data_IF_836796688070
#
_entry.id   IF_836796688070
#
_cell.length_a   1.000
_cell.length_b   1.000
_cell.length_c   1.000
_cell.angle_alpha   90.00
_cell.angle_beta   90.00
_cell.angle_gamma   90.00
#
_symmetry.space_group_name_H-M   'P 1'
#
loop_
_entity.id
_entity.type
_entity.pdbx_description
1 polymer ?
#
# COMPACT_ATOMS: atom_id res chain seq x y z
N UNK A 1 5.57 28.45 -20.43
CA UNK A 1 6.32 27.10 -19.85
C UNK A 1 6.69 27.57 -18.64
N UNK A 2 7.55 28.26 -18.83
CA UNK A 2 8.51 28.80 -17.34
C UNK A 2 7.77 29.24 -16.12
N UNK A 3 6.56 30.39 -16.67
CA UNK A 3 5.61 31.11 -15.50
C UNK A 3 4.45 30.17 -15.24
N UNK A 4 4.10 29.19 -15.79
CA UNK A 4 3.04 28.22 -15.63
C UNK A 4 3.40 27.07 -14.81
N UNK A 5 4.88 26.45 -14.78
CA UNK A 5 5.08 25.96 -13.93
C UNK A 5 5.85 26.23 -12.32
N UNK A 6 5.74 27.79 -12.43
CA UNK A 6 6.22 28.46 -11.39
C UNK A 6 4.73 28.66 -10.28
N UNK A 7 4.01 29.50 -11.40
CA UNK A 7 2.15 29.18 -10.73
C UNK A 7 1.88 27.49 -10.05
N UNK A 8 2.11 26.67 -11.10
CA UNK A 8 1.54 25.40 -10.36
C UNK A 8 2.42 24.92 -8.67
N UNK A 9 3.69 25.35 -8.84
CA UNK A 9 4.72 25.33 -7.80
C UNK A 9 3.72 26.11 -6.51
N UNK A 10 3.46 27.64 -6.69
CA UNK A 10 2.94 27.92 -5.80
C UNK A 10 1.62 27.78 -5.36
N UNK A 11 0.48 27.28 -6.68
CA UNK A 11 -1.31 26.50 -6.02
C UNK A 11 -0.81 25.60 -5.44
N UNK A 12 0.24 24.65 -5.26
CA UNK A 12 0.61 23.83 -4.93
C UNK A 12 0.91 24.01 -3.36
N UNK A 13 1.48 24.82 -3.18
CA UNK A 13 2.00 25.54 -1.74
C UNK A 13 1.04 25.82 -0.87
N UNK A 14 -0.75 25.54 -1.73
CA UNK A 14 -1.41 25.76 -0.58
C UNK A 14 -2.26 24.86 -0.36
N UNK A 15 -2.34 23.71 -0.98
CA UNK A 15 -3.40 22.92 -0.61
C UNK A 15 -2.69 21.62 0.06
N UNK A 16 -3.58 20.97 1.08
CA UNK A 16 -2.63 19.86 1.40
C UNK A 16 -2.72 18.52 0.89
N UNK A 17 -2.02 17.63 0.92
CA UNK A 17 -2.34 16.66 -0.51
C UNK A 17 -2.76 15.54 0.85
N UNK A 18 -4.38 14.98 0.94
CA UNK A 18 -4.87 14.05 1.69
C UNK A 18 -4.61 12.59 1.58
N UNK A 19 -4.48 11.87 2.23
CA UNK A 19 -4.53 10.11 2.53
C UNK A 19 -6.11 9.21 2.27
N UNK A 20 -6.56 9.59 3.72
CA UNK A 20 -7.89 9.24 4.37
C UNK A 20 -8.57 10.47 5.06
N UNK A 21 -9.98 9.85 4.95
CA UNK A 21 -10.54 10.64 6.38
C UNK A 21 -11.81 9.54 7.14
N UNK A 22 -11.95 10.41 7.94
CA UNK A 22 -12.53 9.03 8.88
C UNK A 22 -13.79 9.74 9.93
N UNK A 23 -14.78 9.72 9.85
CA UNK A 23 -15.45 10.16 11.54
C UNK A 23 -15.92 8.86 12.32
N UNK A 24 -15.57 8.68 13.24
CA UNK A 24 -15.10 8.41 14.31
C UNK A 24 -16.44 8.46 15.44
N UNK A 25 -17.38 9.26 15.50
CA UNK A 25 -18.34 9.63 16.49
C UNK A 25 -17.30 10.74 17.47
N UNK A 26 -16.30 11.52 17.56
CA UNK A 26 -15.47 11.97 18.77
C UNK A 26 -15.79 13.12 18.26
N UNK A 27 -16.79 13.84 17.71
CA UNK A 27 -16.98 15.18 17.40
C UNK A 27 -16.23 15.73 15.94
N UNK A 28 -14.99 15.01 15.72
CA UNK A 28 -14.28 15.65 14.57
C UNK A 28 -14.49 14.30 13.32
N UNK A 29 -13.79 14.77 12.48
CA UNK A 29 -13.45 14.09 10.90
C UNK A 29 -11.34 14.24 11.24
N UNK A 30 -11.23 12.75 11.23
CA UNK A 30 -9.70 12.53 11.47
C UNK A 30 -9.11 12.26 10.08
N UNK A 31 -8.43 13.26 9.83
CA UNK A 31 -7.84 13.35 8.02
C UNK A 31 -6.53 12.86 8.06
N UNK A 32 -5.92 12.03 7.68
CA UNK A 32 -4.93 11.47 7.13
C UNK A 32 -3.83 12.63 6.15
N UNK A 33 -2.83 12.68 6.51
CA UNK A 33 -2.44 13.44 4.98
C UNK A 33 -1.26 12.79 4.24
N UNK A 34 -0.54 12.78 3.30
CA UNK A 34 0.56 12.61 2.59
C UNK A 34 1.93 12.93 2.95
N UNK A 35 1.93 13.48 4.19
CA UNK A 35 3.50 13.71 4.17
C UNK A 35 3.75 14.06 5.72
N UNK A 36 4.99 14.63 6.43
CA UNK A 36 4.80 15.14 7.42
C UNK A 36 4.67 16.40 7.42
N UNK A 37 4.15 17.00 8.54
CA UNK A 37 3.77 18.70 9.06
C UNK A 37 4.65 18.78 10.16
N UNK A 38 4.43 19.80 11.03
CA UNK A 38 4.93 20.23 11.97
C UNK A 38 3.57 20.15 12.92
N UNK A 39 3.17 19.52 13.87
CA UNK A 39 2.09 19.39 15.33
C UNK A 39 2.21 20.95 15.39
N UNK A 40 1.11 21.28 15.58
CA UNK A 40 -0.05 22.70 16.11
C UNK A 40 0.02 24.02 14.31
N UNK A 41 1.17 23.58 13.34
CA UNK A 41 0.75 24.43 11.89
C UNK A 41 -0.56 24.39 11.40
N UNK A 42 -1.04 25.84 11.22
CA UNK A 42 -2.39 26.06 10.64
C UNK A 42 -2.78 25.86 9.56
N UNK A 43 -3.93 25.21 9.69
CA UNK A 43 -4.81 24.45 8.24
C UNK A 43 -5.97 24.92 8.50
N UNK A 44 -7.25 25.24 7.82
CA UNK A 44 -8.48 24.48 7.16
C UNK A 44 -8.92 23.98 6.67
N UNK A 45 -9.89 23.51 7.56
CA UNK A 45 -10.84 22.30 6.86
C UNK A 45 -11.92 22.69 5.59
N UNK A 46 -12.25 22.07 4.60
CA UNK A 46 -12.95 23.02 3.44
C UNK A 46 -13.98 21.36 3.69
N UNK A 47 -15.39 21.62 3.85
CA UNK A 47 -16.29 20.68 3.41
C UNK A 47 -17.12 20.63 2.05
N UNK A 48 -17.33 19.41 1.82
CA UNK A 48 -18.12 19.51 0.25
C UNK A 48 -19.22 18.69 0.45
N UNK A 49 -20.29 19.14 -0.55
CA UNK A 49 -21.71 18.07 -0.85
C UNK A 49 -21.48 16.28 -1.52
N UNK A 50 -22.32 16.29 -1.96
CA UNK A 50 -22.07 14.88 -2.41
C UNK A 50 -21.88 15.46 -3.76
N UNK A 51 -22.13 16.65 -4.25
CA UNK A 51 -21.90 16.77 -5.77
C UNK A 51 -20.51 17.48 -6.07
N UNK A 52 -19.76 17.57 -5.24
CA UNK A 52 -18.55 17.84 -4.80
C UNK A 52 -18.24 19.64 -5.09
N UNK A 53 -19.54 20.12 -4.64
CA UNK A 53 -19.78 21.72 -4.11
C UNK A 53 -19.21 22.28 -2.73
N UNK A 54 -18.15 22.98 -2.73
CA UNK A 54 -17.83 23.38 -1.60
C UNK A 54 -19.32 24.14 -0.35
N UNK A 55 -19.16 23.58 0.68
CA UNK A 55 -20.48 24.27 1.86
C UNK A 55 -20.29 25.66 1.80
N UNK A 56 -21.04 26.43 1.48
CA UNK A 56 -21.21 27.77 2.26
C UNK A 56 -20.91 27.91 3.56
N UNK A 57 -20.07 28.68 4.55
CA UNK A 57 -19.45 28.97 5.65
C UNK A 57 -19.48 27.55 6.40
N UNK A 58 -18.80 25.82 6.15
CA UNK A 58 -18.11 25.37 6.35
C UNK A 58 -17.40 25.44 6.83
N UNK A 59 -16.01 25.81 6.45
CA UNK A 59 -14.85 26.74 6.48
C UNK A 59 -14.42 26.37 7.91
N UNK A 60 -13.32 25.44 8.58
CA UNK A 60 -12.89 25.37 9.92
C UNK A 60 -11.80 26.14 9.97
N UNK A 61 -11.00 27.23 10.96
CA UNK A 61 -9.67 27.13 11.36
C UNK A 61 -9.38 25.81 11.88
N UNK A 62 -7.72 25.24 12.23
CA UNK A 62 -7.95 24.16 12.84
C UNK A 62 -5.88 24.00 13.46
N UNK A 63 -5.50 23.11 13.68
CA UNK A 63 -4.08 23.39 13.71
C UNK A 63 -3.81 21.71 13.67
N UNK A 64 -2.35 21.19 13.46
CA UNK A 64 -2.56 19.65 12.94
C UNK A 64 -2.20 19.02 14.41
N UNK A 65 -3.14 18.02 14.49
CA UNK A 65 -3.22 16.99 15.84
C UNK A 65 -1.90 16.10 16.16
N UNK A 66 -1.71 15.51 15.00
CA UNK A 66 -0.25 15.25 14.82
C UNK A 66 0.44 15.41 13.48
N UNK A 67 2.06 14.75 13.87
CA UNK A 67 2.43 15.18 12.06
C UNK A 67 1.83 14.85 11.09
N UNK A 68 1.04 13.75 10.88
CA UNK A 68 0.07 13.08 9.69
C UNK A 68 -0.92 13.32 9.63
N UNK A 69 -1.52 13.84 10.85
CA UNK A 69 -3.37 13.95 11.31
C UNK A 69 -4.05 15.56 11.75
N UNK A 70 -4.74 15.58 10.67
CA UNK A 70 -5.40 16.41 11.37
C UNK A 70 -6.89 16.45 11.71
N UNK A 71 -7.40 17.39 12.53
CA UNK A 71 -8.76 16.90 13.43
C UNK A 71 -9.85 18.05 13.26
N UNK A 72 -10.90 18.26 11.85
CA UNK A 72 -11.60 18.90 11.48
C UNK A 72 -13.25 18.76 12.65
N UNK A 73 -13.21 19.95 13.00
CA UNK A 73 -14.79 19.67 13.59
C UNK A 73 -15.66 19.47 13.07
N UNK A 74 -16.47 18.41 13.07
CA UNK A 74 -18.04 18.26 12.31
C UNK A 74 -18.78 19.11 12.29
N UNK A 75 -18.80 19.19 10.71
CA UNK A 75 -19.62 20.72 10.41
C UNK A 75 -21.72 19.79 10.70
N UNK A 76 -22.32 21.21 11.82
CA UNK A 76 -23.52 20.33 12.06
C UNK A 76 -24.58 20.22 10.98
N UNK A 77 -24.14 20.44 9.68
CA UNK A 77 -24.77 20.15 8.04
C UNK A 77 -24.62 18.91 8.03
N UNK A 78 -25.82 17.97 7.46
CA UNK A 78 -25.65 16.10 7.47
C UNK A 78 -25.07 16.10 6.07
N UNK A 79 -25.28 17.31 5.42
CA UNK A 79 -24.69 16.85 3.88
C UNK A 79 -22.90 16.81 3.33
N UNK A 80 -22.22 17.23 4.37
CA UNK A 80 -21.20 16.96 4.38
C UNK A 80 -20.12 15.31 3.99
N UNK A 81 -20.09 14.98 2.29
CA UNK A 81 -19.74 13.98 2.16
C UNK A 81 -17.74 14.13 2.08
N UNK A 82 -17.29 14.78 1.82
CA UNK A 82 -16.50 15.34 1.34
C UNK A 82 -15.71 16.24 1.91
N UNK A 83 -14.35 16.00 1.87
CA UNK A 83 -13.12 17.13 3.25
C UNK A 83 -11.81 17.60 2.44
N UNK A 84 -11.48 18.27 2.12
CA UNK A 84 -10.06 18.85 1.62
C UNK A 84 -9.23 19.84 3.20
N UNK A 85 -8.45 20.35 3.01
CA UNK A 85 -7.52 20.52 3.77
C UNK A 85 -6.24 21.54 2.95
N UNK A 86 -6.84 23.08 3.41
CA UNK A 86 -5.40 23.92 3.07
C UNK A 86 -4.53 24.89 3.84
N UNK A 87 -3.65 25.75 3.39
CA UNK A 87 -3.01 26.59 4.78
C UNK A 87 -3.05 27.89 4.46
N UNK A 88 -4.47 27.91 3.75
CA UNK A 88 -5.59 29.33 3.30
C UNK A 88 -6.77 28.92 3.86
N UNK A 89 -7.27 30.35 4.22
CA UNK A 89 -8.44 30.09 4.39
C UNK A 89 -9.76 30.37 3.03
N UNK A 90 -8.84 30.95 1.80
CA UNK A 90 -9.45 30.80 0.66
C UNK A 90 -9.59 29.81 -0.33
N UNK A 91 -11.07 29.50 -0.51
CA UNK A 91 -10.84 28.32 -1.20
C UNK A 91 -10.25 27.99 -2.76
N UNK A 92 -9.13 27.83 -2.84
CA UNK A 92 -8.52 27.27 -3.76
C UNK A 92 -9.34 26.03 -4.80
N UNK A 93 -9.65 26.75 -6.41
CA UNK A 93 -9.94 25.87 -7.18
C UNK A 93 -9.84 24.82 -7.72
N UNK A 94 -8.16 24.41 -6.76
CA UNK A 94 -7.39 23.10 -6.87
C UNK A 94 -7.52 22.28 -6.14
N UNK A 95 -8.51 22.38 -4.87
CA UNK A 95 -8.97 22.07 -3.30
C UNK A 95 -9.01 20.30 -4.04
N UNK A 96 -8.27 19.36 -3.62
CA UNK A 96 -8.93 17.86 -4.53
C UNK A 96 -9.45 17.51 -2.70
N UNK A 97 -11.00 17.12 -2.78
CA UNK A 97 -11.39 16.52 -1.70
C UNK A 97 -11.59 15.37 -2.03
N UNK A 98 -11.33 14.63 -0.74
CA UNK A 98 -11.43 12.96 -0.31
C UNK A 98 -12.82 12.65 0.19
N UNK A 99 -13.52 11.23 0.17
CA UNK A 99 -14.55 11.01 0.65
C UNK A 99 -13.99 10.70 2.11
N UNK A 100 -15.39 11.59 2.76
CA UNK A 100 -15.30 10.92 4.43
C UNK A 100 -15.99 9.98 5.37
N UNK A 101 -15.42 8.84 4.99
CA UNK A 101 -15.32 7.56 5.94
C UNK A 101 -16.53 7.85 7.02
N UNK A 102 -17.74 7.43 7.46
CA UNK A 102 -18.84 7.10 8.56
C UNK A 102 -18.19 5.92 8.94
N UNK A 103 -17.13 5.88 9.96
CA UNK A 103 -16.73 4.45 10.42
C UNK A 103 -17.81 4.10 11.50
N UNK A 104 -18.94 5.17 11.75
CA UNK A 104 -19.77 4.93 12.82
C UNK A 104 -21.00 3.51 12.48
N UNK A 105 -21.10 3.42 11.76
CA UNK A 105 -22.40 2.35 11.06
C UNK A 105 -21.94 1.50 10.60
N UNK A 106 -20.24 1.20 10.86
CA UNK A 106 -20.07 -0.59 10.49
C UNK A 106 -19.35 -1.28 11.71
N UNK A 107 -19.67 -2.48 11.89
CA UNK A 107 -19.72 -3.37 12.63
C UNK A 107 -17.80 -3.83 12.16
N UNK A 108 -17.06 -4.51 13.50
CA UNK A 108 -15.80 -4.78 13.14
C UNK A 108 -15.10 -5.90 11.96
N UNK A 109 -15.09 -5.47 11.12
CA UNK A 109 -14.99 -6.17 9.95
C UNK A 109 -13.52 -7.79 10.08
N UNK A 110 -12.84 -7.14 11.05
CA UNK A 110 -11.23 -7.68 11.03
C UNK A 110 -10.98 -7.93 12.41
N UNK A 111 -10.67 -9.28 12.58
CA UNK A 111 -10.41 -9.58 13.91
C UNK A 111 -8.86 -9.00 14.50
N UNK A 112 -7.88 -8.95 13.09
CA UNK A 112 -6.63 -8.73 13.19
C UNK A 112 -5.95 -7.82 12.22
N UNK A 113 -5.48 -6.89 12.22
CA UNK A 113 -5.16 -5.67 11.29
C UNK A 113 -3.44 -5.90 11.77
N UNK A 114 -3.10 -6.21 10.26
CA UNK A 114 -1.54 -5.92 10.11
C UNK A 114 -1.22 -4.97 9.47
N UNK A 115 -0.48 -4.05 10.12
CA UNK A 115 0.21 -2.75 9.64
C UNK A 115 1.32 -3.14 9.31
N UNK A 116 1.75 -3.39 7.68
CA UNK A 116 2.96 -3.59 7.28
C UNK A 116 4.05 -2.01 6.87
N UNK A 117 5.15 -2.57 7.21
CA UNK A 117 5.91 -1.32 7.18
C UNK A 117 7.48 -1.90 6.16
N UNK A 118 7.54 -1.07 5.28
CA UNK A 118 8.51 -1.30 4.13
C UNK A 118 8.99 -0.42 4.03
N UNK A 119 10.64 -0.30 3.22
CA UNK A 119 10.79 0.66 2.30
C UNK A 119 9.98 0.97 0.97
N UNK A 120 10.25 2.37 0.97
CA UNK A 120 8.72 2.72 -0.17
C UNK A 120 9.04 2.00 -1.10
N UNK A 121 10.10 1.59 -1.81
CA UNK A 121 9.90 0.05 -2.89
C UNK A 121 9.88 -1.12 -2.51
N UNK A 122 9.22 -1.93 -2.11
CA UNK A 122 8.84 -3.20 -1.68
C UNK A 122 8.84 -4.23 -2.96
N UNK A 123 9.69 -5.27 -3.16
CA UNK A 123 9.74 -6.23 -3.60
C UNK A 123 8.28 -6.95 -3.88
N UNK A 124 8.45 -7.61 -5.38
CA UNK A 124 6.35 -8.64 -4.91
C UNK A 124 7.26 -9.96 -4.57
N UNK A 125 7.95 -10.26 -4.40
CA UNK A 125 8.44 -11.53 -3.71
C UNK A 125 8.32 -11.43 -2.06
N UNK A 126 8.55 -10.43 -1.81
CA UNK A 126 8.95 -9.84 -0.05
C UNK A 126 7.25 -9.39 0.55
N UNK A 127 6.56 -9.54 -0.30
CA UNK A 127 5.12 -9.22 -0.07
C UNK A 127 4.58 -10.75 -0.08
N UNK A 128 5.01 -11.43 -1.10
CA UNK A 128 3.74 -12.60 -1.22
C UNK A 128 4.57 -13.76 -0.38
N UNK A 129 5.67 -13.89 0.17
CA UNK A 129 6.55 -14.27 1.14
C UNK A 129 5.92 -13.89 2.51
N UNK A 130 5.49 -12.62 2.95
CA UNK A 130 5.43 -11.86 3.87
C UNK A 130 3.83 -12.18 4.04
N UNK A 131 2.64 -12.14 3.08
CA UNK A 131 1.63 -12.48 3.32
C UNK A 131 1.23 -13.98 3.57
N UNK A 132 1.75 -15.12 2.17
CA UNK A 132 1.54 -16.50 2.72
C UNK A 132 2.21 -16.70 3.96
N UNK A 133 3.36 -16.16 4.70
CA UNK A 133 3.76 -17.21 5.88
C UNK A 133 2.68 -16.48 6.88
N UNK A 134 2.57 -15.11 7.00
CA UNK A 134 1.20 -15.14 8.26
C UNK A 134 0.18 -15.64 7.84
N UNK A 135 -0.66 -15.97 6.84
CA UNK A 135 -1.79 -16.20 6.94
C UNK A 135 -1.60 -17.84 7.03
N UNK A 136 -0.78 -18.68 6.74
CA UNK A 136 -0.24 -19.82 7.29
C UNK A 136 -0.46 -20.33 8.66
N UNK A 137 0.10 -18.83 9.66
CA UNK A 137 -0.05 -18.83 11.05
C UNK A 137 -2.02 -17.78 11.38
N UNK A 138 -2.85 -18.02 10.42
CA UNK A 138 -4.02 -17.33 10.74
C UNK A 138 -4.52 -16.16 10.27
N UNK A 139 -3.41 -15.28 10.26
CA UNK A 139 -3.30 -13.96 9.95
C UNK A 139 -4.23 -13.83 8.86
N UNK A 140 -5.50 -12.80 8.87
CA UNK A 140 -6.63 -12.75 7.45
C UNK A 140 -6.51 -11.40 6.67
N UNK A 141 -5.61 -10.39 7.67
CA UNK A 141 -5.92 -8.82 7.15
C UNK A 141 -4.53 -8.10 7.29
N UNK A 142 -4.10 -7.51 5.97
CA UNK A 142 -3.01 -7.11 5.77
C UNK A 142 -3.37 -5.34 5.56
N UNK A 143 -2.83 -4.52 5.86
CA UNK A 143 -2.88 -3.24 5.42
C UNK A 143 -1.68 -2.78 4.67
N UNK A 144 -1.65 -2.54 3.77
CA UNK A 144 -0.12 -1.88 2.96
C UNK A 144 -0.42 -0.08 2.59
N UNK A 145 0.05 0.70 2.85
CA UNK A 145 0.56 2.11 1.97
C UNK A 145 1.83 2.15 1.05
N UNK A 146 1.59 2.41 0.39
CA UNK A 146 2.97 2.04 -1.01
C UNK A 146 2.78 3.43 -1.59
N UNK A 147 4.12 4.03 -1.77
CA UNK A 147 4.51 5.07 -3.29
C UNK A 147 4.27 4.68 -4.35
N UNK A 148 3.97 5.18 -5.16
CA UNK A 148 3.96 5.12 -6.72
C UNK A 148 4.33 3.13 -7.20
N UNK A 149 3.50 2.70 -7.53
CA UNK A 149 3.96 1.01 -7.64
C UNK A 149 4.14 1.27 -9.07
N UNK A 150 5.12 0.12 -9.39
CA UNK A 150 5.29 -0.67 -11.09
C UNK A 150 4.51 -1.92 -11.00
N UNK A 151 4.17 -1.55 -12.19
CA UNK A 151 2.63 -2.64 -12.74
C UNK A 151 2.67 -4.27 -12.12
N UNK A 152 4.54 -4.72 -11.58
CA UNK A 152 4.50 -6.20 -11.27
C UNK A 152 4.13 -6.32 -9.89
N UNK A 153 4.66 -5.58 -8.74
CA UNK A 153 4.20 -5.01 -7.65
C UNK A 153 2.49 -4.96 -7.37
N UNK A 154 2.13 -4.05 -8.58
CA UNK A 154 0.68 -3.64 -8.24
C UNK A 154 -0.11 -4.43 -8.62
N UNK A 155 0.36 -5.56 -9.69
CA UNK A 155 -0.56 -6.84 -9.90
C UNK A 155 -1.14 -8.24 -8.72
N UNK A 156 0.78 -8.12 -8.03
CA UNK A 156 0.65 -8.79 -7.36
C UNK A 156 -0.42 -8.86 -5.90
N UNK A 157 -0.40 -7.33 -5.56
CA UNK A 157 -1.08 -6.57 -4.45
C UNK A 157 -2.67 -6.21 -5.01
N UNK A 158 -3.04 -6.66 -6.25
CA UNK A 158 -4.36 -6.43 -6.44
C UNK A 158 -4.60 -8.14 -6.84
N UNK A 159 -4.31 -9.04 -6.59
CA UNK A 159 -4.76 -10.57 -6.42
C UNK A 159 -5.24 -10.39 -4.72
N UNK A 160 -4.43 -10.11 -4.09
CA UNK A 160 -4.46 -10.29 -2.39
C UNK A 160 -5.47 -8.79 -1.92
N UNK A 161 -5.98 -7.84 -2.85
CA UNK A 161 -6.99 -7.07 -2.40
C UNK A 161 -8.24 -7.71 -2.86
N UNK A 162 -8.18 -8.22 -4.35
CA UNK A 162 -9.47 -9.18 -4.79
C UNK A 162 -9.68 -10.41 -4.18
N UNK A 163 -8.89 -10.75 -3.04
CA UNK A 163 -9.40 -12.19 -2.13
C UNK A 163 -9.95 -11.56 -0.86
N UNK A 164 -10.01 -9.70 -0.34
CA UNK A 164 -10.00 -9.45 0.63
C UNK A 164 -9.23 -9.23 1.84
N UNK A 165 -7.77 -9.99 1.35
CA UNK A 165 -6.89 -10.27 2.23
C UNK A 165 -6.13 -8.81 2.10
N UNK A 166 -5.87 -7.81 1.30
CA UNK A 166 -4.97 -6.97 1.62
C UNK A 166 -5.77 -5.37 1.19
N UNK A 167 -5.67 -4.68 1.95
CA UNK A 167 -5.83 -3.37 1.96
C UNK A 167 -5.16 -2.62 1.22
N UNK A 168 -5.07 -1.89 0.37
CA UNK A 168 -3.88 -1.01 -0.27
C UNK A 168 -4.34 0.19 -0.50
N UNK A 169 -3.27 1.18 0.34
CA UNK A 169 -3.18 2.72 -0.02
C UNK A 169 -1.96 3.14 -0.63
N UNK A 170 -2.44 4.19 -1.16
CA UNK A 170 -1.28 4.60 -2.20
C UNK A 170 -1.03 6.03 -2.30
N UNK A 171 0.21 6.58 -1.40
CA UNK A 171 0.00 8.00 -1.61
C UNK A 171 1.12 8.06 -3.22
N UNK A 172 -0.02 8.98 -4.03
CA UNK A 172 0.50 9.40 -5.61
C UNK A 172 1.38 10.72 -5.17
N UNK A 173 2.13 10.66 -6.08
CA UNK A 173 3.29 11.69 -6.72
C UNK A 173 3.27 12.20 -5.39
N UNK A 174 3.86 11.32 -4.30
CA UNK A 174 5.00 11.64 -3.02
C UNK A 174 6.36 11.41 -3.14
N UNK A 175 6.93 11.99 -2.55
CA UNK A 175 8.53 11.15 -2.19
C UNK A 175 8.81 11.67 -0.92
N UNK A 176 8.44 11.07 0.27
CA UNK A 176 8.32 10.83 1.68
C UNK A 176 9.78 10.47 1.93
N UNK A 177 10.56 10.96 2.79
CA UNK A 177 11.83 10.37 3.34
C UNK A 177 11.24 8.74 4.40
N UNK A 178 12.28 7.99 4.30
CA UNK A 178 11.92 6.61 4.42
C UNK A 178 11.49 6.99 5.86
N UNK A 179 11.91 7.57 7.00
CA UNK A 179 11.30 7.76 8.16
C UNK A 179 9.56 8.67 8.22
N UNK A 180 9.97 9.32 7.13
CA UNK A 180 8.41 9.87 7.47
C UNK A 180 7.18 9.09 6.55
N UNK A 181 7.67 8.42 5.52
CA UNK A 181 7.11 7.10 5.23
C UNK A 181 6.70 5.91 6.14
N UNK A 182 7.50 5.74 6.92
CA UNK A 182 7.10 4.88 8.16
C UNK A 182 5.87 5.51 9.22
N UNK A 183 6.07 6.73 9.31
CA UNK A 183 5.06 7.02 10.10
C UNK A 183 3.98 7.38 9.71
N UNK A 184 3.65 7.71 8.09
CA UNK A 184 2.41 7.62 7.62
C UNK A 184 2.21 6.38 6.90
N UNK A 185 2.64 5.37 7.10
CA UNK A 185 2.23 4.08 6.90
C UNK A 185 1.68 3.51 8.26
N UNK A 186 2.57 3.63 9.41
CA UNK A 186 1.98 3.26 10.65
C UNK A 186 0.74 4.67 11.13
N UNK A 187 0.44 5.58 10.90
CA UNK A 187 -0.84 6.54 11.33
C UNK A 187 -1.64 6.37 10.15
N UNK A 188 -1.67 5.99 9.09
CA UNK A 188 -2.64 5.72 8.34
C UNK A 188 -3.42 4.46 8.30
N UNK A 189 -2.78 3.16 8.80
CA UNK A 189 -2.86 1.76 8.97
C UNK A 189 -4.01 1.92 10.71
N UNK A 190 -3.48 2.47 11.50
CA UNK A 190 -4.23 3.07 12.33
C UNK A 190 -4.97 3.41 12.48
N UNK A 191 -5.67 4.63 11.98
CA UNK A 191 -6.66 5.04 11.27
C UNK A 191 -7.59 4.16 10.63
N UNK A 192 -7.43 3.31 9.29
CA UNK A 192 -7.96 2.03 9.02
C UNK A 192 -8.41 1.46 9.38
N UNK A 193 -7.73 0.95 10.24
CA UNK A 193 -8.35 -0.56 11.62
C UNK A 193 -9.18 0.22 12.84
N UNK A 194 -8.97 1.61 13.20
CA UNK A 194 -9.87 1.88 14.18
C UNK A 194 -11.06 2.30 13.88
N UNK A 195 -11.99 1.04 14.66
CA UNK A 195 -13.06 0.88 14.65
C UNK A 195 -13.79 -0.44 13.12
N UNK A 196 -12.77 -0.78 12.95
CA UNK A 196 -12.58 -1.86 11.49
C UNK A 196 -12.11 -3.25 12.09
N UNK A 197 -11.38 -3.22 13.13
CA UNK A 197 -10.30 -4.13 13.60
C UNK A 197 -10.38 -4.02 15.09
N UNK A 198 -10.79 -5.18 15.84
CA UNK A 198 -10.38 -5.64 17.31
C UNK A 198 -9.11 -5.70 17.87
N UNK A 199 -8.02 -5.84 16.59
CA UNK A 199 -7.01 -5.59 17.12
C UNK A 199 -5.85 -5.59 16.11
N UNK A 200 -5.11 -4.31 16.78
CA UNK A 200 -4.07 -3.98 15.69
C UNK A 200 -2.62 -4.47 15.83
N UNK A 201 -1.58 -4.95 15.22
CA UNK A 201 0.15 -5.37 14.86
C UNK A 201 0.13 -4.16 13.93
N UNK A 202 2.00 -4.19 14.36
CA UNK A 202 2.58 -3.52 13.02
C UNK A 202 3.73 -4.56 13.01
N UNK A 203 3.99 -4.81 11.22
CA UNK A 203 4.91 -5.84 11.54
C UNK A 203 5.89 -5.30 10.46
N UNK A 204 7.22 -5.56 10.44
CA UNK A 204 8.44 -5.07 8.75
C UNK A 204 8.00 -6.27 7.90
N UNK A 205 8.14 -6.01 6.43
CA UNK A 205 7.78 -7.01 5.58
C UNK A 205 8.82 -7.65 5.69
N UNK A 206 10.45 -7.61 6.23
CA UNK A 206 11.45 -8.72 7.05
C UNK A 206 10.91 -9.20 7.71
N UNK A 207 10.07 -9.23 8.91
CA UNK A 207 9.56 -9.92 10.45
C UNK A 207 8.65 -10.70 10.06
N UNK A 208 8.80 -11.95 10.52
CA UNK A 208 8.05 -13.24 10.70
C UNK A 208 7.81 -13.46 12.09
N UNK A 209 6.48 -13.68 12.59
CA UNK A 209 6.09 -14.26 14.09
C UNK A 209 6.51 -15.55 14.34
N UNK A 210 7.22 -15.58 15.51
CA UNK A 210 8.65 -16.95 15.72
C UNK A 210 7.37 -18.09 16.71
N UNK A 211 6.63 -17.13 17.72
CA UNK A 211 6.20 -17.59 19.17
C UNK A 211 4.50 -18.19 18.65
N UNK A 212 4.29 -18.80 17.80
CA UNK A 212 2.90 -18.91 17.51
C UNK A 212 1.66 -19.00 18.47
N UNK A 213 1.97 -20.39 19.71
CA UNK A 213 0.72 -21.38 19.60
C UNK A 213 0.31 -19.99 21.60
N UNK A 214 1.67 -19.22 21.77
CA UNK A 214 1.66 -18.42 22.75
C UNK A 214 1.08 -16.87 22.64
N UNK A 215 1.13 -16.87 20.83
CA UNK A 215 0.61 -15.82 20.45
C UNK A 215 -1.25 -15.97 19.96
N UNK A 216 -1.18 -16.89 19.34
CA UNK A 216 -2.86 -17.19 19.45
C UNK A 216 -3.36 -18.05 20.65
N UNK A 217 -3.06 -17.88 21.50
CA UNK A 217 -3.54 -18.10 22.67
C UNK A 217 -4.28 -16.91 23.33
N UNK A 218 -2.74 -16.59 23.43
CA UNK A 218 -3.59 -14.81 23.95
C UNK A 218 -3.83 -13.87 23.15
N UNK A 219 -4.13 -14.10 21.87
CA UNK A 219 -4.77 -12.95 20.97
C UNK A 219 -6.34 -13.14 21.25
N UNK A 220 -7.01 -14.10 21.13
CA UNK A 220 -8.25 -14.35 21.44
C UNK A 220 -8.54 -14.03 22.93
N UNK A 221 -8.14 -13.80 23.77
CA UNK A 221 -8.86 -13.73 25.18
C UNK A 221 -9.20 -12.18 24.74
N UNK A 222 -10.23 -12.12 25.75
CA UNK A 222 -11.14 -11.17 25.44
C UNK A 222 -10.99 -9.89 26.07
N UNK A 223 -10.15 -10.00 27.02
CA UNK A 223 -9.48 -8.95 28.37
C UNK A 223 -7.95 -8.66 27.80
N UNK A 224 -7.47 -8.93 26.86
CA UNK A 224 -6.05 -8.04 26.60
C UNK A 224 -6.27 -7.39 25.81
N UNK A 225 -6.06 -6.40 26.34
CA UNK A 225 -5.57 -4.92 25.99
C UNK A 225 -3.85 -4.71 24.99
N UNK A 226 -3.18 -5.70 25.24
CA UNK A 226 -1.82 -5.96 25.24
C UNK A 226 -1.31 -7.63 25.15
N UNK A 227 -1.56 -7.57 23.65
CA UNK A 227 -0.51 -8.98 23.83
C UNK A 227 0.85 -8.68 22.94
N UNK A 228 1.84 -9.44 23.44
CA UNK A 228 3.28 -9.70 23.15
C UNK A 228 3.45 -10.17 21.83
N UNK A 229 4.19 -9.94 21.29
CA UNK A 229 4.96 -11.06 19.84
C UNK A 229 6.04 -10.89 20.00
N UNK A 230 6.61 -12.05 19.43
CA UNK A 230 7.96 -12.20 19.11
C UNK A 230 8.64 -12.79 17.75
N UNK A 231 9.44 -11.28 16.97
CA UNK A 231 9.47 -11.44 15.53
C UNK A 231 11.41 -12.72 15.21
N UNK A 232 11.16 -12.87 13.92
CA UNK A 232 12.28 -12.78 13.56
C UNK A 232 12.65 -11.75 12.04
N UNK A 233 13.72 -11.92 11.65
CA UNK A 233 14.09 -10.57 10.90
C UNK A 233 14.77 -11.94 9.88
N UNK A 234 14.30 -11.84 8.02
CA UNK A 234 14.79 -12.20 7.15
C UNK A 234 15.61 -10.89 6.91
N UNK A 235 17.20 -11.88 6.36
CA UNK A 235 17.92 -11.46 5.61
C UNK A 235 18.17 -12.03 4.54
N UNK A 236 17.65 -10.82 3.30
CA UNK A 236 17.80 -11.63 1.96
C UNK A 236 18.64 -10.79 1.15
N UNK A 237 19.69 -12.05 0.41
CA UNK A 237 21.08 -11.79 -0.31
C UNK A 237 20.85 -11.39 -1.46
N UNK A 238 19.74 -11.74 -2.04
CA UNK A 238 18.93 -11.79 -3.57
C UNK A 238 17.63 -11.68 -3.78
N UNK A 239 16.97 -10.62 -4.20
CA UNK A 239 15.90 -10.70 -4.81
C UNK A 239 15.26 -10.78 -6.16
N UNK A 240 14.39 -11.32 -7.00
CA UNK A 240 14.12 -11.63 -7.94
C UNK A 240 13.38 -10.72 -8.66
N UNK A 241 13.68 -9.53 -9.13
CA UNK A 241 12.85 -8.60 -10.23
C UNK A 241 11.84 -8.81 -11.04
N UNK A 242 12.04 -9.98 -11.40
CA UNK A 242 10.71 -10.96 -12.20
C UNK A 242 10.99 -12.26 -12.07
N UNK A 243 9.54 -13.05 -12.15
CA UNK A 243 9.67 -14.52 -12.51
C UNK A 243 10.27 -14.91 -13.82
N UNK A 244 11.12 -15.78 -13.86
CA UNK A 244 11.75 -16.47 -15.05
C UNK A 244 11.17 -17.90 -15.45
N UNK A 245 11.96 -18.59 -14.13
CA UNK A 245 11.38 -19.92 -14.03
C UNK A 245 11.55 -20.61 -12.42
N UNK A 246 10.54 -21.59 -12.54
CA UNK A 246 10.97 -22.16 -11.02
C UNK A 246 12.00 -22.42 -10.09
N UNK A 247 12.48 -23.36 -11.17
CA UNK A 247 14.03 -23.67 -10.53
C UNK A 247 14.83 -22.73 -9.69
N UNK A 248 15.33 -21.54 -10.16
CA UNK A 248 15.76 -19.86 -9.99
C UNK A 248 14.35 -19.57 -8.88
N UNK A 249 13.46 -19.30 -8.72
CA UNK A 249 12.77 -19.13 -8.01
C UNK A 249 12.84 -19.67 -6.75
N UNK A 250 12.63 -20.74 -6.63
CA UNK A 250 12.64 -21.88 -5.46
C UNK A 250 14.14 -22.12 -5.10
N UNK A 251 15.37 -21.33 -5.62
CA UNK A 251 16.63 -21.14 -5.22
C UNK A 251 16.80 -20.03 -4.56
N UNK A 252 16.37 -18.83 -5.22
CA UNK A 252 15.60 -18.19 -4.36
C UNK A 252 15.30 -17.58 -2.82
N UNK A 253 13.97 -18.16 -2.96
CA UNK A 253 13.11 -19.04 -1.74
C UNK A 253 13.95 -19.50 -0.85
N UNK A 254 14.80 -20.79 -0.76
CA UNK A 254 15.14 -21.23 -0.69
C UNK A 254 16.90 -20.67 0.33
N UNK A 255 17.26 -19.50 -0.21
CA UNK A 255 18.14 -18.62 0.09
C UNK A 255 18.01 -17.89 1.59
N UNK A 256 16.84 -17.35 1.84
CA UNK A 256 16.45 -16.81 2.81
C UNK A 256 17.05 -17.04 3.66
N UNK A 257 17.26 -16.71 4.79
CA UNK A 257 18.20 -16.98 6.17
C UNK A 257 17.65 -16.03 7.21
N UNK A 258 17.74 -16.39 8.24
CA UNK A 258 16.65 -15.77 9.44
C UNK A 258 18.03 -15.42 10.45
N UNK A 259 18.05 -14.13 10.36
CA UNK A 259 17.96 -13.34 11.80
C UNK A 259 17.58 -13.60 12.60
N UNK A 260 17.43 -14.44 14.42
CA UNK A 260 16.58 -14.16 14.89
C UNK A 260 16.57 -12.65 15.66
N UNK A 261 15.54 -11.57 15.71
CA UNK A 261 15.77 -10.35 16.16
C UNK A 261 14.53 -10.41 16.86
N UNK A 262 14.70 -11.02 18.48
CA UNK A 262 13.92 -10.45 19.19
C UNK A 262 13.41 -9.21 19.35
N UNK A 263 12.17 -8.66 18.87
CA UNK A 263 11.71 -7.66 18.99
C UNK A 263 10.06 -7.86 19.59
N UNK A 264 9.95 -7.02 20.30
CA UNK A 264 8.40 -7.73 21.17
C UNK A 264 7.66 -6.48 20.39
N UNK A 265 6.60 -6.66 20.20
CA UNK A 265 5.56 -5.97 19.57
C UNK A 265 4.55 -5.98 20.17
N UNK A 266 3.81 -4.80 20.23
CA UNK A 266 2.29 -5.03 21.31
C UNK A 266 1.15 -4.58 21.11
N UNK A 267 0.24 -5.93 20.48
CA UNK A 267 -0.70 -6.07 19.92
C UNK A 267 -2.32 -4.75 20.94
N UNK A 268 -2.54 -4.44 20.45
CA UNK A 268 -3.39 -3.11 20.88
C UNK A 268 -4.94 -2.78 20.40
N UNK A 269 -5.96 -2.60 21.42
CA UNK A 269 -7.07 -2.48 20.39
C UNK A 269 -7.25 -1.02 19.92
N UNK A 270 -7.48 -1.12 18.59
CA UNK A 270 -7.64 0.73 18.06
C UNK A 270 -8.83 1.14 18.47
N UNK A 271 -9.93 0.91 18.52
CA UNK A 271 -10.76 1.78 19.05
C UNK A 271 -10.34 2.50 20.13
N UNK A 272 -9.39 2.54 21.44
CA UNK A 272 -8.97 3.27 22.55
C UNK A 272 -8.04 4.32 21.65
N UNK A 273 -7.57 3.97 21.09
CA UNK A 273 -6.19 4.71 20.19
C UNK A 273 -6.53 6.10 19.47
N UNK A 274 -5.79 7.78 19.69
CA UNK A 274 -6.18 8.50 19.06
C UNK A 274 -4.94 9.23 18.22
N UNK A 275 -3.94 8.15 18.59
CA UNK A 275 -2.68 8.97 18.39
C UNK A 275 -1.70 7.84 18.58
N UNK A 276 -0.77 7.82 17.63
CA UNK A 276 0.74 6.96 17.49
C UNK A 276 1.36 6.89 19.07
N UNK A 277 1.21 8.05 19.52
CA UNK A 277 2.13 8.45 20.84
C UNK A 277 1.78 7.49 21.94
N UNK A 278 0.11 6.92 22.05
CA UNK A 278 -0.66 5.75 22.93
C UNK A 278 0.20 4.76 22.69
N UNK A 279 0.86 4.33 21.95
CA UNK A 279 1.05 3.33 21.26
C UNK A 279 2.91 3.18 22.26
N UNK A 280 3.01 2.67 23.14
CA UNK A 280 4.35 2.47 23.84
C UNK A 280 4.80 1.39 22.83
N UNK A 281 5.49 1.72 21.92
CA UNK A 281 6.68 0.90 20.82
C UNK A 281 7.62 0.21 21.95
N UNK A 282 7.60 -0.89 22.62
CA UNK A 282 8.15 -1.61 23.75
C UNK A 282 9.45 -2.57 22.58
N UNK A 283 10.40 -1.31 22.25
CA UNK A 283 11.74 -1.52 21.68
C UNK A 283 12.94 -2.35 22.08
N UNK A 284 12.38 -3.02 23.09
CA UNK A 284 13.35 -4.22 23.68
C UNK A 284 14.23 -4.66 22.87
N UNK A 285 15.28 -4.46 22.30
CA UNK A 285 15.98 -5.05 21.35
C UNK A 285 16.82 -6.75 21.53
N UNK A 286 16.18 -7.51 22.42
CA UNK A 286 17.14 -8.27 22.86
C UNK A 286 17.74 -9.72 21.66
N UNK A 287 19.16 -9.20 21.28
CA UNK A 287 19.61 -9.80 20.31
C UNK A 287 20.28 -11.34 20.72
N UNK A 288 18.94 -12.42 20.03
CA UNK A 288 19.21 -13.82 20.54
C UNK A 288 19.93 -14.29 19.38
N UNK A 289 21.42 -14.74 19.33
CA UNK A 289 21.67 -15.06 18.30
C UNK A 289 21.80 -17.07 18.00
N UNK A 290 20.30 -17.44 17.94
CA UNK A 290 20.15 -18.53 17.56
C UNK A 290 19.42 -18.64 15.64
N UNK A 291 20.31 -19.86 15.35
CA UNK A 291 19.66 -19.65 13.80
C UNK A 291 19.01 -21.29 13.99
N UNK A 292 17.78 -20.96 13.67
CA UNK A 292 17.07 -21.98 12.99
C UNK A 292 14.85 -21.64 12.44
N UNK A 293 14.38 -21.94 11.65
CA UNK A 293 14.31 -22.84 10.21
C UNK A 293 13.85 -22.35 9.16
N UNK A 294 14.41 -23.12 8.15
CA UNK A 294 13.89 -22.46 6.44
C UNK A 294 12.31 -22.10 6.63
N UNK A 295 11.93 -21.38 5.55
CA UNK A 295 10.31 -21.20 5.61
C UNK A 295 9.44 -22.80 5.33
N UNK A 296 8.58 -22.94 5.93
CA UNK A 296 7.73 -24.06 5.80
C UNK A 296 7.92 -24.32 4.39
N UNK A 297 7.81 -25.54 4.28
CA UNK A 297 7.86 -25.90 2.62
C UNK A 297 5.65 -25.66 1.97
N UNK A 298 4.95 -25.28 3.06
CA UNK A 298 3.48 -25.15 3.03
C UNK A 298 3.70 -23.33 2.49
N UNK A 299 4.40 -22.91 2.84
CA UNK A 299 4.95 -21.38 2.71
C UNK A 299 4.98 -21.39 0.88
N UNK A 300 6.54 -22.12 1.19
CA UNK A 300 7.48 -22.18 -0.34
C UNK A 300 6.34 -22.46 -1.56
N UNK A 301 5.52 -23.55 -1.38
CA UNK A 301 4.21 -23.93 -2.02
C UNK A 301 3.04 -22.86 -2.14
N UNK A 302 2.67 -21.96 -1.14
CA UNK A 302 1.61 -21.20 -1.33
C UNK A 302 2.22 -20.21 -1.95
N UNK A 303 3.09 -19.31 -1.55
CA UNK A 303 3.87 -18.32 -2.43
C UNK A 303 4.11 -18.86 -4.12
N UNK A 304 4.55 -19.67 -4.47
CA UNK A 304 4.83 -20.59 -6.05
C UNK A 304 3.32 -20.46 -6.22
N UNK A 305 2.69 -21.40 -5.80
CA UNK A 305 1.22 -20.84 -7.02
C UNK A 305 0.40 -19.64 -6.98
N UNK A 306 0.76 -18.91 -5.68
CA UNK A 306 0.34 -17.06 -5.86
C UNK A 306 0.91 -16.45 -7.23
N UNK A 307 1.97 -16.59 -7.38
CA UNK A 307 3.18 -16.15 -8.55
C UNK A 307 3.20 -16.77 -9.60
N UNK A 308 3.32 -17.92 -10.08
CA UNK A 308 2.47 -18.81 -10.86
C UNK A 308 0.88 -18.51 -11.47
N UNK A 309 0.24 -18.65 -10.90
CA UNK A 309 -1.21 -17.79 -10.77
C UNK A 309 -1.04 -16.10 -11.42
N UNK A 310 -0.19 -15.60 -11.15
CA UNK A 310 -0.33 -14.01 -11.22
C UNK A 310 0.33 -13.94 -12.54
N UNK A 311 1.74 -14.71 -12.47
CA UNK A 311 2.10 -14.68 -14.18
C UNK A 311 1.62 -15.45 -15.34
N UNK A 312 0.28 -16.69 -15.07
CA UNK A 312 -0.08 -16.87 -16.08
C UNK A 312 -1.13 -16.63 -16.20
N UNK A 313 -1.77 -15.58 -15.18
CA UNK A 313 -3.03 -15.09 -15.85
C UNK A 313 -3.21 -13.40 -16.57
N UNK A 314 -1.92 -13.28 -16.75
CA UNK A 314 -0.84 -11.80 -17.05
C UNK A 314 -1.78 -11.38 -18.91
N UNK A 315 -2.11 -9.97 -18.61
CA UNK A 315 -2.56 -9.99 -19.84
C UNK A 315 -1.11 -9.78 -20.70
N UNK A 316 -0.22 -10.68 -21.59
CA UNK A 316 0.74 -10.48 -22.23
C UNK A 316 0.72 -9.13 -23.58
N UNK A 317 1.24 -7.93 -22.69
CA UNK A 317 1.27 -7.21 -23.83
C UNK A 317 1.86 -7.05 -25.22
N UNK A 318 1.46 -6.62 -25.83
CA UNK A 318 2.05 -7.06 -27.31
C UNK A 318 3.57 -6.28 -27.59
N UNK A 319 3.56 -5.28 -26.77
CA UNK A 319 5.00 -5.00 -26.82
C UNK A 319 6.36 -5.68 -25.95
N UNK A 320 5.68 -6.57 -25.17
CA UNK A 320 6.56 -7.47 -24.61
C UNK A 320 7.32 -8.71 -25.13
N UNK A 321 6.68 -8.54 -26.84
CA UNK A 321 7.12 -9.59 -27.86
C UNK A 321 8.19 -9.36 -28.48
N UNK A 322 9.21 -9.65 -29.03
CA UNK A 322 10.05 -9.53 -30.20
C UNK A 322 9.32 -9.31 -31.53
N UNK A 323 9.50 -8.12 -31.62
CA UNK A 323 8.96 -6.80 -33.19
C UNK A 323 9.11 -8.00 -34.18
N UNK A 324 10.40 -8.66 -34.40
CA UNK A 324 10.55 -9.68 -35.21
C UNK A 324 9.08 -11.22 -35.40
N UNK A 325 9.06 -11.44 -33.93
CA UNK A 325 8.18 -12.77 -33.98
C UNK A 325 6.57 -12.15 -34.03
N UNK A 326 6.05 -10.83 -33.65
CA UNK A 326 5.12 -10.21 -34.02
C UNK A 326 4.89 -9.77 -35.76
N UNK A 327 5.93 -9.61 -36.20
CA UNK A 327 5.87 -9.30 -37.67
C UNK A 327 5.52 -10.49 -38.36
N UNK A 328 5.58 -11.88 -37.72
CA UNK A 328 5.43 -13.55 -38.55
C UNK A 328 3.75 -13.79 -38.42
N UNK A 329 3.72 -13.18 -37.76
CA UNK A 329 1.89 -13.66 -37.57
C UNK A 329 0.88 -12.41 -37.32
N UNK A 330 -0.41 -12.61 -37.62
CA UNK A 330 -1.70 -11.73 -37.26
C UNK A 330 -1.43 -11.48 -36.08
N UNK A 331 -1.96 -10.31 -35.57
CA UNK A 331 -2.28 -9.92 -34.03
C UNK A 331 -3.26 -10.59 -33.14
N UNK A 332 -4.06 -10.35 -34.22
CA UNK A 332 -5.54 -12.11 -33.44
C UNK A 332 -5.02 -13.18 -33.14
N UNK A 333 -3.77 -13.63 -33.72
CA UNK A 333 -3.13 -15.07 -33.37
C UNK A 333 -2.30 -14.89 -31.78
N UNK A 334 -1.79 -13.81 -31.51
CA UNK A 334 -1.53 -13.76 -30.32
C UNK A 334 -2.03 -12.99 -29.13
N UNK A 335 -2.87 -13.71 -27.85
CA UNK A 335 -3.57 -13.39 -27.41
C UNK A 335 -3.02 -12.37 -26.39
N UNK A 336 -2.73 -11.20 -26.69
CA UNK A 336 -1.76 -9.81 -26.35
C UNK A 336 -2.55 -8.60 -26.69
N UNK A 337 -2.61 -7.31 -25.74
CA UNK A 337 -3.47 -6.54 -25.49
C UNK A 337 -2.26 -5.52 -25.16
N UNK A 338 -2.84 -4.47 -26.18
CA UNK A 338 -1.65 -3.20 -26.29
C UNK A 338 -1.93 -2.08 -24.88
N UNK A 339 -1.22 -1.59 -24.59
CA UNK A 339 -1.30 -0.80 -22.95
C UNK A 339 -1.96 0.34 -23.35
N UNK A 340 -2.18 0.72 -24.30
CA UNK A 340 -3.02 2.19 -24.60
C UNK A 340 -3.21 2.52 -26.41
N UNK A 341 -4.12 2.78 -26.58
CA UNK A 341 -4.02 3.78 -27.97
C UNK A 341 -2.90 4.08 -28.70
N UNK A 342 -2.15 4.67 -27.71
CA UNK A 342 -0.48 5.18 -28.41
C UNK A 342 0.38 3.86 -28.29
N UNK A 343 0.72 2.73 -27.04
CA UNK A 343 1.34 2.06 -27.44
C UNK A 343 0.94 1.11 -28.45
N UNK A 344 -0.23 0.90 -28.82
CA UNK A 344 -0.86 -0.05 -30.50
C UNK A 344 -0.28 0.88 -31.39
N UNK A 345 -0.22 2.20 -31.83
CA UNK A 345 -0.24 2.65 -33.29
C UNK A 345 1.21 2.44 -33.11
N UNK A 346 2.02 2.63 -32.24
CA UNK A 346 3.59 2.50 -32.09
C UNK A 346 4.34 0.54 -31.79
N UNK A 347 3.60 -0.04 -31.69
CA UNK A 347 3.86 -1.65 -32.32
C UNK A 347 3.43 -1.42 -33.29
N UNK A 348 2.48 -0.99 -34.10
CA UNK A 348 1.99 -1.66 -35.22
C UNK A 348 2.46 -0.94 -36.06
N UNK A 349 3.13 0.10 -36.26
CA UNK A 349 4.34 0.72 -37.24
C UNK A 349 5.57 -0.05 -37.13
N UNK A 350 5.86 -0.09 -35.90
CA UNK A 350 7.36 -0.72 -35.92
C UNK A 350 7.02 -2.33 -36.70
N UNK A 351 5.80 -3.27 -36.17
CA UNK A 351 5.65 -4.59 -37.22
C UNK A 351 5.50 -4.35 -38.62
N UNK A 352 4.99 -3.25 -38.98
CA UNK A 352 4.63 -3.20 -40.31
C UNK A 352 6.32 -2.97 -41.15
N UNK A 353 7.13 -1.96 -40.59
CA UNK A 353 8.68 -1.88 -40.58
C UNK A 353 9.53 -3.27 -40.93
N UNK A 354 9.07 -4.26 -39.82
CA UNK A 354 9.77 -5.23 -39.50
C UNK A 354 9.31 -5.94 -40.76
N UNK A 355 8.08 -6.01 -41.08
CA UNK A 355 7.44 -6.99 -42.51
C UNK A 355 8.00 -6.35 -43.65
N UNK A 356 8.11 -5.46 -43.66
CA UNK A 356 9.16 -4.88 -44.93
C UNK A 356 10.00 -5.28 -45.35
N UNK A 357 10.94 -5.65 -44.19
CA UNK A 357 12.38 -5.47 -44.41
C UNK A 357 12.52 -7.40 -44.07
N UNK A 358 11.65 -7.88 -43.96
CA UNK A 358 11.30 -9.50 -44.22
C UNK A 358 10.86 -9.44 -45.92
N UNK A 359 9.97 -8.94 -46.35
CA UNK A 359 9.28 -8.70 -47.46
C UNK A 359 10.68 -8.67 -48.74
N UNK A 360 11.65 -7.71 -48.22
CA UNK A 360 12.51 -7.57 -49.35
C UNK A 360 13.84 -8.49 -49.26
N UNK A 361 13.93 -8.65 -47.74
CA UNK A 361 14.79 -10.34 -47.67
C UNK A 361 14.64 -11.23 -48.69
N UNK A 362 13.54 -11.93 -48.82
CA UNK A 362 12.49 -13.25 -49.31
C UNK A 362 12.74 -13.39 -50.82
N UNK A 363 12.16 -11.82 -51.28
CA UNK A 363 12.25 -11.46 -52.33
C UNK A 363 14.16 -11.12 -53.18
N UNK A 364 14.67 -11.20 -52.22
CA UNK A 364 16.39 -11.17 -52.54
C UNK A 364 16.73 -12.75 -52.84
N UNK A 365 16.05 -13.45 -52.07
CA UNK A 365 16.99 -14.65 -52.23
C UNK A 365 16.13 -15.72 -53.88
N UNK A 366 15.50 -15.32 -54.21
CA UNK A 366 15.06 -15.04 -55.64
C UNK A 366 15.92 -14.94 -56.70
#
# INVERSE_FOLDING_TARGET
>A
MYHDEVERSRLDEKNVKLLSAFDFRDGFVTVSITSVDRVGTPAYCHYFDKSHRPIPDASRPISFYTDTTARCPIHGNSDARFIALSYSFRKSPQLVPILIRRRQFYEKMHNLTVCVEFEPQPNWLEISAFIEYHRSLGFSFFHFTTVDLDAYNRRMFDDYIRLGIVKLTSLRSSNPSPNDFKTIQRSNCLLHARLDSRLVTFLRIDERVSDIPFFNKKLWEENVSDTRIVTNAIKWESSLEKYSNESAFRETLRSFSYKKHVQFRKVIEPERIQTMDQISEDFVYKKASTHSASIPESVFSSVISRVKYNYDTRPIYCDEFDITVLSWCPVNLYHCRFRDEEDKKIIMEKREEARKVRYKQETIRW
#
